data_IF_375098652312
#
_entry.id   IF_375098652312
#
_cell.length_a   1.000
_cell.length_b   1.000
_cell.length_c   1.000
_cell.angle_alpha   90.00
_cell.angle_beta   90.00
_cell.angle_gamma   90.00
#
_symmetry.space_group_name_H-M   'P 1'
#
loop_
_entity.id
_entity.type
_entity.pdbx_description
1 polymer ?
#
# COMPACT_ATOMS: atom_id res chain seq x y z
N UNK A 1 -22.31 14.40 5.08
CA UNK A 1 -21.91 13.92 5.69
C UNK A 1 -22.58 12.40 5.78
N UNK A 2 -22.24 11.22 6.02
CA UNK A 2 -22.94 10.01 5.68
C UNK A 2 -23.49 9.22 6.93
N UNK A 3 -24.98 9.00 6.82
CA UNK A 3 -25.49 8.50 7.58
C UNK A 3 -26.82 7.22 7.85
N UNK A 4 -27.46 6.52 8.41
CA UNK A 4 -28.17 5.49 8.42
C UNK A 4 -29.42 5.92 8.06
N UNK A 5 -30.11 5.51 7.24
CA UNK A 5 -32.17 5.86 6.89
C UNK A 5 -32.83 4.82 8.17
N UNK A 6 -34.10 5.10 8.28
CA UNK A 6 -35.17 4.27 8.83
C UNK A 6 -34.79 2.72 8.88
N UNK A 7 -34.03 1.93 7.53
CA UNK A 7 -34.01 0.62 6.93
C UNK A 7 -32.62 -0.07 6.99
N UNK A 8 -32.03 0.93 7.79
CA UNK A 8 -30.61 0.85 7.89
C UNK A 8 -29.54 0.40 6.93
N UNK A 9 -30.25 1.66 5.40
CA UNK A 9 -29.40 1.84 4.75
C UNK A 9 -28.33 2.82 4.25
N UNK A 10 -27.34 2.82 3.82
CA UNK A 10 -26.31 4.42 3.79
C UNK A 10 -27.14 5.06 2.89
N UNK A 11 -26.90 6.73 3.82
CA UNK A 11 -27.60 7.50 2.87
C UNK A 11 -26.52 9.35 3.37
N UNK A 12 -26.43 10.05 1.83
CA UNK A 12 -25.92 11.19 1.75
C UNK A 12 -26.02 12.03 2.88
N UNK A 13 -25.83 12.83 2.72
CA UNK A 13 -26.45 14.05 3.34
C UNK A 13 -27.41 15.20 2.42
N UNK A 14 -27.82 14.03 1.32
CA UNK A 14 -29.03 14.79 0.44
C UNK A 14 -29.98 13.49 0.69
N UNK A 15 -30.03 12.69 1.32
CA UNK A 15 -30.99 11.55 1.69
C UNK A 15 -30.71 10.85 0.63
N UNK A 16 -29.72 10.58 -0.46
CA UNK A 16 -30.09 9.66 -0.83
C UNK A 16 -28.92 8.31 -0.95
N UNK A 17 -29.47 7.26 -1.16
CA UNK A 17 -28.98 6.45 -1.03
C UNK A 17 -27.31 5.88 -1.43
N UNK A 18 -26.60 5.50 -0.98
CA UNK A 18 -25.20 5.33 -2.06
C UNK A 18 -24.83 3.72 -1.65
N UNK A 19 -24.59 3.61 -2.68
CA UNK A 19 -24.43 2.13 -3.70
C UNK A 19 -23.37 1.91 -4.43
N UNK A 20 -22.50 2.86 -4.26
CA UNK A 20 -21.04 2.94 -5.05
C UNK A 20 -20.23 4.06 -4.43
N UNK A 21 -18.74 3.53 -4.44
CA UNK A 21 -18.04 4.30 -3.74
C UNK A 21 -16.55 3.98 -4.27
N UNK A 22 -16.40 4.49 -4.66
CA UNK A 22 -14.59 5.13 -5.07
C UNK A 22 -13.95 5.65 -4.33
N UNK A 23 -13.09 4.41 -3.35
CA UNK A 23 -12.29 4.79 -1.97
C UNK A 23 -11.31 5.03 -3.11
N UNK A 24 -10.43 6.20 -2.37
CA UNK A 24 -9.37 6.89 -2.16
C UNK A 24 -8.18 6.44 -1.32
N UNK A 25 -8.54 5.99 -0.62
CA UNK A 25 -7.87 5.22 0.72
C UNK A 25 -7.57 3.91 0.39
N UNK A 26 -6.21 3.56 1.46
CA UNK A 26 -6.07 2.10 1.66
C UNK A 26 -7.01 1.28 2.29
N UNK A 27 -7.12 -0.28 1.88
CA UNK A 27 -7.92 -1.12 3.25
C UNK A 27 -7.50 -1.01 4.28
N UNK A 28 -6.12 -1.04 4.42
CA UNK A 28 -5.22 -1.02 5.48
C UNK A 28 -6.37 0.05 6.25
N UNK A 29 -6.52 1.58 5.87
CA UNK A 29 -6.95 2.22 6.94
C UNK A 29 -8.43 2.07 7.02
N UNK A 30 -8.80 1.34 6.47
CA UNK A 30 -10.43 0.92 7.29
C UNK A 30 -10.69 -0.18 8.05
N UNK A 31 -9.55 -1.06 7.90
CA UNK A 31 -9.42 -2.14 8.77
C UNK A 31 -8.74 -1.88 9.96
N UNK A 32 -8.51 -0.39 10.30
CA UNK A 32 -7.70 0.19 11.65
C UNK A 32 -9.06 0.31 12.55
N UNK A 33 -10.17 0.83 11.96
CA UNK A 33 -11.28 0.66 13.07
C UNK A 33 -11.83 -0.01 13.35
N UNK A 34 -11.15 -1.48 12.96
CA UNK A 34 -11.67 -2.66 13.51
C UNK A 34 -10.19 -3.07 14.70
N UNK A 35 -9.83 -2.98 14.08
CA UNK A 35 -8.14 -3.37 15.36
C UNK A 35 -8.36 -2.22 16.33
N UNK A 36 -8.53 -1.16 16.10
CA UNK A 36 -8.82 0.15 17.40
C UNK A 36 -9.08 -0.97 18.55
N UNK A 37 -10.84 -1.12 18.01
CA UNK A 37 -11.77 -1.63 19.00
C UNK A 37 -11.73 -3.18 19.84
N UNK A 38 -10.66 -4.06 18.84
CA UNK A 38 -10.26 -5.32 19.11
C UNK A 38 -9.18 -5.19 19.96
N UNK A 39 -8.34 -4.55 19.89
CA UNK A 39 -6.82 -4.16 21.13
C UNK A 39 -7.56 -4.47 22.63
N UNK A 40 -8.84 -3.42 22.68
CA UNK A 40 -9.63 -3.04 23.66
C UNK A 40 -10.41 -4.39 24.32
N UNK A 41 -10.93 -4.79 23.63
CA UNK A 41 -12.01 -5.74 24.18
C UNK A 41 -11.72 -7.56 23.65
N UNK A 42 -10.65 -7.89 23.56
CA UNK A 42 -10.21 -9.49 22.96
C UNK A 42 -11.38 -9.84 21.64
N UNK A 43 -12.42 -8.99 21.51
CA UNK A 43 -13.67 -9.77 20.71
C UNK A 43 -13.17 -9.34 19.19
N UNK A 44 -13.43 -10.12 17.93
CA UNK A 44 -13.67 -9.51 16.86
C UNK A 44 -15.05 -8.39 16.50
N UNK A 45 -14.92 -6.88 16.25
CA UNK A 45 -15.70 -6.54 16.18
C UNK A 45 -16.75 -6.64 15.00
N UNK A 46 -18.05 -6.97 15.06
CA UNK A 46 -18.70 -7.68 14.00
C UNK A 46 -18.42 -6.65 12.95
N UNK A 47 -18.44 -6.09 11.97
CA UNK A 47 -18.96 -5.40 11.07
C UNK A 47 -20.64 -5.55 10.83
N UNK A 48 -21.25 -4.16 11.08
CA UNK A 48 -22.37 -3.76 11.57
C UNK A 48 -23.49 -3.86 10.61
N UNK A 49 -24.15 -4.55 10.88
CA UNK A 49 -24.95 -5.44 9.91
C UNK A 49 -26.77 -4.89 10.18
N UNK A 50 -27.46 -4.34 9.27
CA UNK A 50 -28.84 -3.90 9.64
C UNK A 50 -29.25 -2.91 9.90
N UNK A 51 -29.65 -2.10 11.51
CA UNK A 51 -29.72 -1.12 11.77
C UNK A 51 -28.43 -0.89 12.61
N UNK A 52 -27.06 -0.02 12.44
CA UNK A 52 -26.26 0.20 13.00
C UNK A 52 -26.27 1.64 13.58
N UNK A 53 -26.28 1.73 14.99
CA UNK A 53 -26.50 2.78 16.23
C UNK A 53 -25.29 3.73 16.09
N UNK A 54 -25.23 4.60 15.78
CA UNK A 54 -23.80 5.67 16.17
C UNK A 54 -23.37 5.81 14.55
N UNK A 55 -22.42 6.32 14.58
CA UNK A 55 -21.51 7.20 13.54
C UNK A 55 -21.31 5.72 12.45
N UNK A 56 -21.37 6.32 11.35
CA UNK A 56 -20.94 5.48 10.18
C UNK A 56 -19.25 5.51 10.29
N UNK A 57 -19.16 3.84 10.70
CA UNK A 57 -17.61 3.60 10.26
C UNK A 57 -17.54 3.53 8.69
N UNK A 58 -16.27 4.05 8.40
CA UNK A 58 -16.04 3.44 6.68
C UNK A 58 -15.88 1.79 6.57
N UNK A 59 -15.62 1.01 7.41
CA UNK A 59 -15.05 -0.31 7.34
C UNK A 59 -17.19 -0.74 7.25
N UNK A 60 -17.55 -0.25 7.72
CA UNK A 60 -19.17 -0.48 7.54
C UNK A 60 -20.02 -0.58 6.48
N UNK A 61 -18.97 0.63 5.93
CA UNK A 61 -19.37 0.95 4.65
C UNK A 61 -18.78 0.21 3.54
N UNK A 62 -17.70 -0.34 3.03
CA UNK A 62 -17.38 -0.94 2.35
C UNK A 62 -17.20 -2.73 2.27
N UNK A 63 -17.54 -2.78 3.46
CA UNK A 63 -18.04 -4.05 3.23
C UNK A 63 -19.85 -4.57 3.25
N UNK A 64 -20.29 -3.88 2.97
CA UNK A 64 -21.51 -3.89 2.96
C UNK A 64 -22.08 -4.67 0.97
N UNK A 65 -22.99 -5.62 1.36
CA UNK A 65 -23.01 -6.49 0.00
C UNK A 65 -23.60 -5.46 -0.88
N UNK A 66 -24.25 -4.44 -0.38
CA UNK A 66 -25.30 -3.79 -1.78
C UNK A 66 -24.22 -2.47 -1.90
N UNK A 67 -23.18 -1.83 -1.39
CA UNK A 67 -22.61 -1.46 -2.19
C UNK A 67 -21.16 -1.76 -2.99
N UNK A 68 -20.89 -0.95 -4.05
CA UNK A 68 -20.19 -1.63 -5.01
C UNK A 68 -18.71 -0.23 -4.68
N UNK A 69 -18.07 -1.13 -4.46
CA UNK A 69 -16.84 -0.81 -3.91
C UNK A 69 -15.36 -0.51 -5.03
N UNK A 70 -14.85 0.51 -5.78
CA UNK A 70 -13.80 0.96 -6.42
C UNK A 70 -12.64 1.03 -5.56
N UNK A 71 -11.70 0.56 -5.54
CA UNK A 71 -11.06 -0.76 -5.66
C UNK A 71 -12.00 -1.94 -4.53
N UNK A 72 -11.79 -2.81 -5.25
CA UNK A 72 -12.76 -3.86 -4.22
C UNK A 72 -11.85 -4.75 -3.23
N UNK A 73 -12.38 -5.63 -1.81
CA UNK A 73 -11.27 -5.75 -1.05
C UNK A 73 -10.27 -6.50 -1.49
N UNK A 74 -10.67 -7.63 -2.79
CA UNK A 74 -9.17 -8.59 -3.18
C UNK A 74 -8.06 -7.78 -3.37
N UNK A 75 -7.80 -6.64 -3.44
CA UNK A 75 -7.08 -5.77 -3.76
C UNK A 75 -5.96 -5.65 -2.50
N UNK A 76 -5.92 -5.69 -1.57
CA UNK A 76 -6.00 -6.07 -0.40
C UNK A 76 -4.34 -7.03 -0.43
N UNK A 77 -4.62 -7.70 -1.20
CA UNK A 77 -3.81 -8.83 -1.50
C UNK A 77 -2.24 -8.73 -2.02
N UNK A 78 -2.63 -7.85 -3.49
CA UNK A 78 -1.13 -7.18 -4.29
C UNK A 78 -1.23 -5.98 -3.72
N UNK A 79 -2.14 -5.61 -2.63
CA UNK A 79 -1.44 -3.89 -2.01
C UNK A 79 -0.52 -4.25 -0.63
N UNK A 80 -0.29 -5.62 -0.66
CA UNK A 80 0.29 -5.88 1.01
C UNK A 80 1.88 -6.53 0.75
N UNK A 81 2.92 -5.87 0.57
CA UNK A 81 4.14 -6.60 0.89
C UNK A 81 4.51 -7.57 0.78
N UNK A 82 3.97 -8.60 1.88
CA UNK A 82 4.07 -9.74 1.61
C UNK A 82 3.75 -10.87 0.79
N UNK A 83 3.58 -9.98 -0.77
CA UNK A 83 2.69 -10.96 -1.59
C UNK A 83 4.27 -11.11 -2.42
N UNK A 84 5.52 -9.96 -1.81
CA UNK A 84 6.37 -10.23 -3.19
C UNK A 84 7.47 -11.26 -2.28
N UNK A 85 7.70 -11.93 -1.11
CA UNK A 85 8.22 -13.37 -0.80
C UNK A 85 7.33 -14.35 -1.48
N UNK A 86 6.16 -13.93 -1.77
CA UNK A 86 5.27 -15.42 -2.42
C UNK A 86 5.80 -15.68 -3.84
N UNK A 87 6.12 -14.20 -4.63
CA UNK A 87 6.20 -14.04 -6.10
C UNK A 87 7.45 -14.59 -6.40
N UNK A 88 8.61 -14.09 -5.18
CA UNK A 88 9.97 -14.43 -5.59
C UNK A 88 9.30 -16.11 -5.33
N UNK A 89 9.16 -17.10 -4.55
CA UNK A 89 8.79 -18.14 -4.39
C UNK A 89 8.52 -18.87 -5.45
N UNK A 90 7.82 -18.47 -6.12
CA UNK A 90 6.94 -19.00 -7.27
C UNK A 90 7.83 -18.76 -8.72
N UNK A 91 8.30 -17.69 -8.48
CA UNK A 91 9.33 -17.09 -10.03
C UNK A 91 10.22 -16.86 -8.97
N UNK A 92 11.64 -17.36 -8.94
CA UNK A 92 12.87 -17.24 -8.57
C UNK A 92 13.49 -17.05 -10.09
N UNK A 93 14.49 -15.61 -9.71
CA UNK A 93 15.18 -15.24 -10.64
C UNK A 93 14.22 -14.42 -11.81
N UNK A 94 13.19 -14.05 -11.84
CA UNK A 94 12.23 -13.81 -12.14
C UNK A 94 12.57 -11.63 -12.83
N UNK A 95 12.93 -11.81 -14.17
CA UNK A 95 13.59 -10.29 -14.33
C UNK A 95 13.09 -8.97 -13.50
N UNK A 96 11.68 -9.41 -13.50
CA UNK A 96 11.30 -8.12 -12.70
C UNK A 96 11.20 -8.52 -11.12
N UNK A 97 11.68 -8.90 -10.60
CA UNK A 97 11.68 -9.12 -9.36
C UNK A 97 13.09 -9.28 -8.85
N UNK A 98 12.65 -8.41 -7.10
CA UNK A 98 14.01 -8.67 -6.85
C UNK A 98 14.12 -9.78 -5.66
N UNK A 99 15.19 -10.01 -4.83
CA UNK A 99 15.49 -11.23 -3.88
C UNK A 99 14.33 -10.59 -2.56
N UNK A 100 13.27 -11.27 -1.99
CA UNK A 100 12.32 -10.97 -1.17
C UNK A 100 12.60 -12.28 -0.14
N UNK A 101 12.22 -11.85 0.88
CA UNK A 101 12.19 -13.30 1.97
C UNK A 101 11.09 -12.34 3.08
N UNK A 102 10.46 -13.18 4.08
CA UNK A 102 10.12 -12.75 5.47
C UNK A 102 11.23 -12.70 6.65
N UNK A 103 12.35 -12.98 6.10
CA UNK A 103 13.76 -12.99 7.15
C UNK A 103 14.75 -12.59 6.57
N UNK A 104 16.26 -12.21 6.47
CA UNK A 104 16.97 -11.69 6.50
C UNK A 104 18.13 -13.33 5.90
N UNK A 105 18.05 -13.58 4.23
CA UNK A 105 19.24 -14.64 3.81
C UNK A 105 20.33 -14.59 3.55
N UNK A 106 21.21 -15.34 2.88
CA UNK A 106 22.67 -15.10 3.03
C UNK A 106 22.29 -14.07 1.81
N UNK A 107 21.97 -14.40 0.84
CA UNK A 107 22.12 -13.26 -0.38
C UNK A 107 21.64 -12.38 0.26
N UNK A 108 20.70 -11.92 0.90
CA UNK A 108 20.52 -10.21 0.59
C UNK A 108 21.54 -9.83 2.06
N UNK A 109 21.99 -10.83 2.87
CA UNK A 109 23.40 -10.25 3.32
C UNK A 109 24.70 -9.89 2.46
N UNK A 110 24.79 -10.34 1.41
CA UNK A 110 25.66 -9.99 0.50
C UNK A 110 25.16 -9.00 -0.59
N UNK A 111 24.32 -9.11 -0.87
CA UNK A 111 23.94 -8.01 -1.53
C UNK A 111 23.28 -6.73 -1.11
N UNK A 112 23.03 -6.49 0.39
CA UNK A 112 22.36 -5.28 1.27
C UNK A 112 21.09 -5.46 0.90
N UNK A 113 20.03 -4.77 1.86
CA UNK A 113 18.56 -5.10 1.43
C UNK A 113 17.70 -4.12 2.38
N UNK A 114 16.53 -4.00 1.67
CA UNK A 114 15.75 -3.24 2.03
C UNK A 114 14.62 -3.47 3.67
N UNK A 115 14.49 -2.85 4.23
CA UNK A 115 13.18 -3.86 5.25
C UNK A 115 12.11 -2.65 5.34
N UNK A 116 11.02 -3.64 5.06
CA UNK A 116 9.85 -2.85 4.95
C UNK A 116 8.44 -3.54 5.53
N UNK A 117 7.91 -2.92 6.08
CA UNK A 117 6.62 -3.09 6.92
C UNK A 117 5.84 -3.67 5.27
N UNK A 118 4.99 -4.97 6.21
CA UNK A 118 4.08 -5.48 5.15
C UNK A 118 2.91 -4.50 4.57
N UNK A 119 2.45 -4.15 5.32
CA UNK A 119 1.20 -2.90 5.55
C UNK A 119 2.22 -1.60 5.76
N UNK A 120 2.42 -0.67 4.12
CA UNK A 120 2.63 0.94 4.86
C UNK A 120 2.83 1.69 3.26
N UNK A 121 3.31 2.90 3.06
CA UNK A 121 2.77 3.00 1.98
C UNK A 121 3.76 4.53 1.80
N UNK A 122 4.61 4.96 0.72
CA UNK A 122 4.97 6.24 0.31
C UNK A 122 6.08 6.05 0.60
N UNK A 123 6.69 5.14 0.82
CA UNK A 123 8.55 4.97 1.80
C UNK A 123 8.13 5.16 3.01
N UNK A 124 7.09 4.97 3.21
CA UNK A 124 6.94 4.82 5.07
C UNK A 124 7.48 3.93 5.64
N UNK A 125 8.67 4.00 7.16
CA UNK A 125 9.20 2.87 7.67
C UNK A 125 9.83 2.12 6.84
N UNK A 126 11.01 2.29 5.83
CA UNK A 126 12.10 1.76 4.95
C UNK A 126 13.35 1.98 5.99
N UNK A 127 14.03 0.98 5.96
CA UNK A 127 15.44 0.77 6.23
C UNK A 127 15.95 0.62 5.09
N UNK A 128 17.32 0.87 4.96
CA UNK A 128 18.13 0.22 3.53
C UNK A 128 19.31 0.25 4.29
N UNK A 129 19.99 -1.12 4.28
CA UNK A 129 20.93 -1.50 4.83
C UNK A 129 21.99 -1.90 3.87
N UNK A 130 23.03 -1.93 3.45
CA UNK A 130 24.30 -2.01 2.65
C UNK A 130 24.63 -3.41 3.09
N UNK A 131 25.39 -3.98 2.11
CA UNK A 131 26.30 -5.36 2.40
C UNK A 131 27.34 -5.36 3.72
N UNK A 132 27.94 -4.42 3.93
CA UNK A 132 28.35 -4.12 4.71
C UNK A 132 27.58 -4.03 6.48
N UNK A 133 26.23 -3.95 6.65
CA UNK A 133 25.51 -3.80 7.31
C UNK A 133 25.59 -2.09 8.02
N UNK A 134 25.92 -1.59 7.54
CA UNK A 134 25.56 0.17 7.49
C UNK A 134 23.93 0.16 6.37
N UNK A 135 23.76 1.28 7.86
CA UNK A 135 22.32 2.10 7.41
C UNK A 135 22.64 3.08 6.48
N UNK A 136 21.89 2.60 4.92
CA UNK A 136 22.14 3.55 3.96
C UNK A 136 21.20 4.99 3.73
N UNK A 137 20.29 4.69 4.05
CA UNK A 137 19.38 5.27 4.51
C UNK A 137 17.96 4.82 5.05
N UNK A 138 17.00 5.82 5.97
CA UNK A 138 15.73 5.87 6.58
C UNK A 138 14.57 6.60 6.55
N UNK A 139 13.24 5.82 6.71
CA UNK A 139 12.51 6.58 6.34
C UNK A 139 11.68 6.61 7.90
N UNK A 140 10.87 7.42 8.53
CA UNK A 140 9.94 7.26 9.38
C UNK A 140 8.36 7.04 9.23
N UNK A 141 7.79 7.08 9.64
CA UNK A 141 6.07 6.52 9.67
C UNK A 141 5.21 5.87 10.56
N UNK A 142 4.30 5.52 10.52
CA UNK A 142 3.00 5.14 11.40
C UNK A 142 3.03 3.13 11.13
N UNK A 143 3.92 2.76 10.57
CA UNK A 143 3.60 1.39 10.37
C UNK A 143 4.91 0.12 11.48
N UNK A 144 5.30 0.95 12.36
CA UNK A 144 6.60 0.64 13.34
C UNK A 144 6.06 -1.19 13.79
N UNK A 145 4.81 -1.26 14.22
CA UNK A 145 4.26 -2.50 14.87
C UNK A 145 3.88 -3.52 13.93
N UNK A 146 4.38 -3.49 12.64
CA UNK A 146 4.17 -3.86 11.19
C UNK A 146 5.51 -5.48 11.45
N UNK A 147 5.14 -6.72 10.88
CA UNK A 147 5.86 -7.55 10.06
C UNK A 147 6.57 -6.58 9.37
N UNK A 148 7.92 -7.08 9.07
CA UNK A 148 8.59 -6.83 7.50
C UNK A 148 9.11 -8.00 6.80
N UNK A 149 8.83 -7.28 5.61
CA UNK A 149 9.79 -8.41 4.87
C UNK A 149 11.22 -7.70 4.30
N UNK A 150 12.09 -8.41 3.96
CA UNK A 150 13.12 -8.06 3.09
C UNK A 150 13.22 -8.67 2.07
N UNK A 151 14.36 -7.18 1.21
CA UNK A 151 14.10 -7.30 -0.16
C UNK A 151 15.53 -6.69 -1.11
N UNK A 152 15.88 -7.48 -1.70
CA UNK A 152 17.12 -7.16 -2.14
C UNK A 152 17.21 -6.08 -2.29
N UNK A 153 18.12 -5.19 -2.08
CA UNK A 153 18.54 -3.74 -2.10
C UNK A 153 19.11 -3.31 -3.18
N UNK A 154 18.18 -2.24 -3.92
CA UNK A 154 18.16 -1.99 -5.16
C UNK A 154 18.04 -0.20 -5.17
N UNK A 155 19.27 0.34 -5.79
CA UNK A 155 19.60 1.67 -5.50
C UNK A 155 18.74 2.86 -6.55
N UNK A 156 18.10 3.31 -6.46
CA UNK A 156 17.32 4.19 -7.65
C UNK A 156 18.33 4.90 -8.30
N UNK A 157 18.32 5.20 -9.58
CA UNK A 157 19.77 5.78 -10.33
C UNK A 157 18.97 7.33 -9.88
N UNK A 158 20.26 7.80 -9.82
CA UNK A 158 20.55 9.28 -9.66
C UNK A 158 20.88 10.42 -11.40
N UNK A 159 19.59 10.93 -11.20
CA UNK A 159 19.44 12.17 -12.34
C UNK A 159 19.55 13.53 -12.10
N UNK A 160 19.97 14.62 -12.12
CA UNK A 160 19.85 16.07 -11.68
C UNK A 160 19.94 16.33 -10.46
N UNK A 161 20.72 15.13 -10.04
CA UNK A 161 21.05 15.14 -8.24
C UNK A 161 19.79 14.84 -7.55
N UNK A 162 18.37 13.92 -8.17
CA UNK A 162 17.91 13.66 -7.62
C UNK A 162 17.63 11.81 -8.17
N UNK A 163 17.06 10.99 -6.89
CA UNK A 163 17.10 9.41 -7.12
C UNK A 163 15.96 9.67 -8.26
N UNK A 164 15.75 8.97 -8.60
CA UNK A 164 14.46 8.82 -9.69
C UNK A 164 13.85 7.66 -9.49
N UNK A 165 12.14 7.10 -9.69
CA UNK A 165 11.80 6.02 -9.41
C UNK A 165 10.88 6.73 -10.69
N UNK A 166 10.82 5.29 -11.54
CA UNK A 166 9.18 4.98 -12.80
C UNK A 166 8.45 4.65 -12.33
N UNK A 167 7.43 5.19 -12.28
CA UNK A 167 6.20 5.12 -12.34
C UNK A 167 5.23 4.64 -13.54
N UNK A 168 5.09 3.38 -13.48
CA UNK A 168 4.03 2.97 -14.77
C UNK A 168 2.42 2.39 -13.93
N UNK A 169 1.45 3.31 -14.77
CA UNK A 169 0.04 3.02 -14.60
C UNK A 169 -0.30 1.64 -15.45
N UNK A 170 -1.43 0.89 -15.28
CA UNK A 170 -1.96 -0.21 -15.85
C UNK A 170 -3.68 -0.30 -15.62
N UNK A 171 -4.32 -0.10 -17.20
CA UNK A 171 -5.47 0.13 -17.04
C UNK A 171 -6.02 -1.27 -17.57
N UNK A 172 -6.79 -2.24 -17.17
CA UNK A 172 -7.47 -3.64 -17.92
C UNK A 172 -6.31 -4.26 -18.10
N UNK A 173 -4.93 -4.40 -17.15
CA UNK A 173 -4.06 -5.21 -18.06
C UNK A 173 -3.08 -4.22 -19.22
N UNK A 174 -3.23 -3.38 -19.68
CA UNK A 174 -2.56 -2.62 -20.31
C UNK A 174 -2.29 -1.00 -20.34
N UNK A 175 -0.95 -0.76 -20.62
CA UNK A 175 0.16 -0.13 -20.28
C UNK A 175 -1.02 1.67 -20.66
N UNK A 176 -1.24 2.40 -19.42
CA UNK A 176 -2.12 3.30 -19.25
C UNK A 176 -1.56 4.70 -18.93
N UNK A 177 -0.28 4.61 -19.00
CA UNK A 177 0.88 6.05 -18.33
C UNK A 177 2.23 5.78 -17.81
N UNK A 178 2.62 6.68 -17.98
CA UNK A 178 3.92 6.72 -16.98
C UNK A 178 4.21 8.06 -16.05
N UNK A 179 4.76 8.38 -14.82
CA UNK A 179 5.43 9.18 -14.37
C UNK A 179 6.93 8.95 -13.30
N UNK A 180 7.79 10.33 -13.08
CA UNK A 180 8.37 9.76 -12.53
C UNK A 180 8.34 10.47 -11.50
N UNK A 181 8.76 9.71 -9.76
CA UNK A 181 8.84 10.36 -8.94
C UNK A 181 11.12 10.51 -8.27
N UNK A 182 11.01 11.94 -7.74
CA UNK A 182 12.06 12.02 -7.60
C UNK A 182 12.06 13.04 -6.83
N UNK A 183 13.53 12.02 -5.48
CA UNK A 183 13.86 12.52 -4.38
C UNK A 183 15.53 12.73 -4.59
N UNK A 184 15.73 13.60 -3.32
CA UNK A 184 16.78 13.99 -2.65
C UNK A 184 17.55 12.75 -2.33
N UNK A 185 17.05 11.40 -1.45
CA UNK A 185 16.95 10.67 -0.76
C UNK A 185 16.81 9.69 -1.84
N UNK A 186 17.62 8.20 -1.47
CA UNK A 186 17.15 7.11 -1.56
C UNK A 186 15.82 6.28 -1.46
N UNK A 187 15.09 6.84 -0.45
CA UNK A 187 13.88 6.62 -0.17
C UNK A 187 12.63 7.90 -0.37
N UNK A 188 12.19 6.56 -1.72
CA UNK A 188 10.73 8.05 -2.81
C UNK A 188 9.96 7.68 -1.16
N UNK A 189 9.56 9.19 -1.15
CA UNK A 189 8.51 9.82 -0.06
C UNK A 189 6.98 10.30 -0.50
N UNK A 190 6.15 10.35 0.61
CA UNK A 190 4.76 11.20 0.17
C UNK A 190 5.25 12.30 -0.83
N UNK A 191 5.82 13.27 0.33
CA UNK A 191 6.29 14.67 -0.32
C UNK A 191 7.06 14.61 -1.82
N UNK A 192 7.82 13.51 -1.95
CA UNK A 192 8.86 13.75 -3.32
C UNK A 192 8.02 13.74 -4.60
N UNK A 193 8.68 14.57 -5.58
CA UNK A 193 8.37 15.48 -6.38
C UNK A 193 7.29 14.17 -7.52
N UNK A 194 6.77 14.79 -8.10
CA UNK A 194 6.18 14.03 -9.75
C UNK A 194 6.22 14.46 -10.28
N UNK A 195 6.61 14.28 -11.86
CA UNK A 195 6.77 14.90 -13.08
C UNK A 195 6.42 13.79 -13.75
N UNK A 196 5.45 14.88 -15.03
CA UNK A 196 5.10 13.39 -15.99
C UNK A 196 6.23 13.02 -17.07
N UNK A 197 6.48 11.94 -17.88
CA UNK A 197 6.92 11.37 -19.02
C UNK A 197 6.75 11.43 -20.04
N UNK A 198 7.25 11.80 -20.88
CA UNK A 198 7.11 11.83 -22.32
C UNK A 198 7.47 10.39 -23.02
N UNK A 199 7.08 9.67 -23.08
CA UNK A 199 7.72 8.36 -24.41
C UNK A 199 7.90 8.68 -25.43
N UNK A 200 9.20 8.84 -26.01
CA UNK A 200 9.21 9.30 -27.23
C UNK A 200 9.76 7.57 -28.33
N UNK A 201 9.18 7.77 -29.21
CA UNK A 201 9.99 6.64 -30.51
C UNK A 201 11.28 6.67 -30.71
N UNK A 202 12.60 6.16 -30.38
CA UNK A 202 13.70 5.78 -31.06
C UNK A 202 13.22 6.08 -32.76
N UNK A 203 14.33 6.92 -33.30
CA UNK A 203 14.42 6.86 -34.56
C UNK A 203 14.93 5.83 -35.51
#
# INVERSE_FOLDING_TARGET
ALSWDAAGQLIDDEGRHVNCVWKTWAWETAFEQIREVSETEYAAVPIRTGHPEGEVRLIDVLLRPEVLVFEPLWTVIPGNKAILPVLWQLFPNHRYLLDTDFEVNDLLKQTGYAVKPIAGRCGSNIDLISAQDELLDKSSGKFVDRKNIYQQLWCLPKVDGKYIQVCTFTVGGNYGGTCLRGDDSLVVKKESDIEPLIVVKDK
#
